data_IF_654659312645
#
_entry.id   IF_654659312645
#
_cell.length_a   1.000
_cell.length_b   1.000
_cell.length_c   1.000
_cell.angle_alpha   90.00
_cell.angle_beta   90.00
_cell.angle_gamma   90.00
#
_symmetry.space_group_name_H-M   'P 1'
#
loop_
_entity.id
_entity.type
_entity.pdbx_description
1 polymer ?
#
# COMPACT_ATOMS: atom_id res chain seq x y z
N UNK A 1 7.79 0.13 -7.86
CA UNK A 1 8.35 -0.35 -8.95
C UNK A 1 8.27 -1.78 -8.60
N UNK A 2 8.43 -3.25 -9.04
CA UNK A 2 8.25 -4.09 -8.75
C UNK A 2 9.14 -4.73 -7.76
N UNK A 3 10.56 -4.65 -7.88
CA UNK A 3 11.78 -4.96 -7.29
C UNK A 3 11.09 -4.42 -5.34
N UNK A 4 11.07 -3.13 -5.41
CA UNK A 4 10.36 -2.73 -4.07
C UNK A 4 9.56 -3.22 -3.41
N UNK A 5 8.33 -4.22 -4.19
CA UNK A 5 7.53 -4.64 -4.04
C UNK A 5 7.35 -5.98 -3.30
N UNK A 6 8.69 -7.02 -4.09
CA UNK A 6 9.22 -8.18 -3.66
C UNK A 6 9.54 -7.55 -2.42
N UNK A 7 9.90 -6.72 -1.83
CA UNK A 7 11.26 -6.93 -0.90
C UNK A 7 10.34 -6.20 0.62
N UNK A 8 8.95 -5.71 -0.08
CA UNK A 8 8.44 -4.92 1.19
C UNK A 8 7.98 -5.83 2.24
N UNK A 9 7.56 -5.01 3.59
CA UNK A 9 6.59 -5.30 4.48
C UNK A 9 5.20 -5.55 3.77
N UNK A 10 4.64 -4.99 2.98
CA UNK A 10 3.17 -5.06 2.47
C UNK A 10 3.40 -6.40 2.07
N UNK A 11 3.90 -6.84 1.24
CA UNK A 11 3.84 -8.43 0.61
C UNK A 11 4.27 -9.28 1.57
N UNK A 12 5.19 -9.11 2.61
CA UNK A 12 5.15 -9.87 3.90
C UNK A 12 3.87 -10.01 4.74
N UNK A 13 3.44 -9.16 5.28
CA UNK A 13 2.08 -9.29 5.75
C UNK A 13 1.02 -9.69 5.06
N UNK A 14 0.77 -9.61 4.03
CA UNK A 14 -0.03 -10.29 2.41
C UNK A 14 0.09 -11.71 2.98
N UNK A 15 1.38 -12.21 2.59
CA UNK A 15 1.38 -13.48 2.61
C UNK A 15 1.23 -14.17 4.32
N UNK A 16 1.80 -13.40 4.97
CA UNK A 16 1.21 -13.54 6.79
C UNK A 16 -0.49 -13.79 6.45
N UNK A 17 -1.01 -13.17 6.07
CA UNK A 17 -2.86 -13.11 6.02
C UNK A 17 -3.04 -12.26 7.12
N UNK A 18 -2.07 -11.11 6.85
CA UNK A 18 -2.21 -10.30 8.13
C UNK A 18 -2.62 -8.81 7.26
N UNK A 19 -4.19 -9.39 6.61
CA UNK A 19 -5.08 -8.58 5.55
C UNK A 19 -5.29 -7.27 6.34
N UNK A 20 -5.44 -7.31 7.59
CA UNK A 20 -6.03 -5.85 8.33
C UNK A 20 -4.79 -4.71 8.41
N UNK A 21 -3.73 -5.19 8.49
CA UNK A 21 -2.39 -4.13 7.74
C UNK A 21 -2.43 -3.81 6.68
N UNK A 22 -2.87 -4.22 5.50
CA UNK A 22 -2.38 -4.06 4.68
C UNK A 22 -2.83 -2.19 3.53
N UNK A 23 -4.28 -1.87 4.39
CA UNK A 23 -4.07 -0.40 4.71
C UNK A 23 -2.93 0.81 4.85
N UNK A 24 -2.16 0.11 6.27
CA UNK A 24 -1.68 0.89 6.61
C UNK A 24 0.40 0.77 6.02
N UNK A 25 0.25 -0.19 5.19
CA UNK A 25 1.55 -0.68 4.46
C UNK A 25 1.18 -0.19 3.18
N UNK A 26 0.00 0.32 2.34
CA UNK A 26 -0.40 0.85 1.38
C UNK A 26 -0.46 2.46 1.60
N UNK A 27 -0.63 2.94 2.60
CA UNK A 27 0.05 4.66 3.10
C UNK A 27 1.46 5.22 3.15
N UNK A 28 2.04 3.97 2.81
CA UNK A 28 3.45 4.26 3.12
C UNK A 28 4.05 4.69 1.69
N UNK A 29 3.24 4.19 0.54
CA UNK A 29 3.68 4.13 -0.86
C UNK A 29 3.34 5.51 -1.14
N UNK A 30 3.70 6.47 -0.89
CA UNK A 30 3.44 7.64 -1.43
C UNK A 30 4.38 8.70 -1.63
N UNK A 31 5.83 8.53 -1.97
CA UNK A 31 6.71 8.95 -1.71
C UNK A 31 7.73 9.33 -2.90
N UNK A 32 7.38 10.02 -4.01
CA UNK A 32 8.81 9.61 -4.95
C UNK A 32 9.37 11.00 -5.28
N UNK A 33 11.16 10.49 -5.20
CA UNK A 33 11.45 11.53 -5.69
C UNK A 33 12.35 12.24 -4.06
N UNK A 34 12.19 11.37 -3.09
CA UNK A 34 12.51 11.64 -1.76
C UNK A 34 11.44 12.70 -1.21
N UNK A 35 10.27 13.12 -1.85
CA UNK A 35 8.91 13.63 -1.23
C UNK A 35 7.64 13.17 -1.02
N UNK A 36 6.94 13.17 -0.52
CA UNK A 36 5.23 12.96 -0.49
C UNK A 36 4.81 13.26 -1.75
N UNK A 37 4.12 12.52 -2.28
CA UNK A 37 3.23 12.81 -3.83
C UNK A 37 1.83 13.13 -3.73
N UNK A 38 1.15 13.76 -3.39
CA UNK A 38 -0.28 13.92 -3.34
C UNK A 38 -1.18 12.99 -4.12
N UNK A 39 -1.12 12.88 -5.47
CA UNK A 39 -1.65 12.17 -6.41
C UNK A 39 -1.27 10.38 -5.60
N UNK A 40 0.07 10.31 -5.22
CA UNK A 40 0.05 8.70 -4.45
C UNK A 40 -0.83 8.31 -3.37
N UNK A 41 -0.96 9.59 -2.59
CA UNK A 41 -1.64 9.58 -1.57
C UNK A 41 -3.05 9.51 -2.09
N UNK A 42 -3.93 10.17 -3.06
CA UNK A 42 -5.27 9.74 -2.97
C UNK A 42 -5.77 8.61 -4.16
N UNK A 43 -4.36 8.06 -4.75
CA UNK A 43 -4.45 6.79 -5.34
C UNK A 43 -4.43 5.55 -4.19
N UNK A 44 -3.32 5.52 -3.52
CA UNK A 44 -3.48 4.33 -2.56
C UNK A 44 -4.71 4.70 -1.31
N UNK A 45 -5.49 5.84 -0.58
CA UNK A 45 -6.84 5.49 -0.65
C UNK A 45 -7.91 5.15 -1.28
N UNK A 46 -7.63 5.36 -2.65
CA UNK A 46 -8.52 4.26 -3.46
C UNK A 46 -8.66 3.28 -3.68
N UNK A 47 -6.95 2.43 -3.35
CA UNK A 47 -7.08 1.14 -3.12
C UNK A 47 -7.27 0.58 -1.84
N UNK A 48 -6.88 1.26 -1.16
CA UNK A 48 -7.55 0.95 0.24
C UNK A 48 -8.90 1.04 0.30
N UNK A 49 -9.64 1.86 -0.08
CA UNK A 49 -10.97 1.86 -0.70
C UNK A 49 -11.58 0.42 -0.82
N UNK A 50 -11.26 0.36 -1.99
CA UNK A 50 -10.99 -1.19 -3.02
C UNK A 50 -10.93 -2.12 -2.23
N UNK A 51 -9.93 -2.29 -1.12
CA UNK A 51 -9.27 -3.56 -0.97
C UNK A 51 -10.55 -4.49 0.92
N UNK A 52 -11.22 -2.65 1.08
CA UNK A 52 -12.15 -2.75 2.26
C UNK A 52 -13.29 -2.79 1.82
N UNK A 53 -13.52 -2.79 0.31
CA UNK A 53 -15.21 -3.01 0.19
C UNK A 53 -15.55 -4.79 0.47
N UNK A 54 -16.80 -4.51 0.60
CA UNK A 54 -17.37 -6.16 0.66
C UNK A 54 -17.14 -6.75 -0.60
N UNK A 55 -17.14 -8.16 -0.60
CA UNK A 55 -17.54 -8.73 -1.72
C UNK A 55 -18.80 -8.55 -2.43
#
# INVERSE_FOLDING_TARGET
GVEAFKSSTLLKLLNQKKYQEVPNQLRRWVHSGGAEVGGLKNRREKEIKLWLAPL
#
